data_IF_154238326268
#
_entry.id   IF_154238326268
#
_cell.length_a   1.000
_cell.length_b   1.000
_cell.length_c   1.000
_cell.angle_alpha   90.00
_cell.angle_beta   90.00
_cell.angle_gamma   90.00
#
_symmetry.space_group_name_H-M   'P 1'
#
loop_
_entity.id
_entity.type
_entity.pdbx_description
1 polymer ?
#
# COMPACT_ATOMS: atom_id res chain seq x y z
N UNK A 1 35.39 33.97 -20.93
CA UNK A 1 34.32 34.07 -20.07
C UNK A 1 33.25 32.90 -20.52
N UNK A 2 32.80 32.62 -21.47
CA UNK A 2 31.81 31.88 -22.08
C UNK A 2 31.98 29.87 -21.68
N UNK A 3 33.16 30.12 -20.96
CA UNK A 3 33.18 28.26 -20.80
C UNK A 3 33.20 28.25 -19.59
N UNK A 4 33.83 29.48 -18.83
CA UNK A 4 33.84 29.23 -17.04
C UNK A 4 32.43 29.46 -16.90
N UNK A 5 30.99 29.56 -17.49
CA UNK A 5 29.76 29.48 -17.04
C UNK A 5 29.52 28.20 -16.98
N UNK A 6 29.88 27.24 -18.14
CA UNK A 6 29.41 26.46 -18.36
C UNK A 6 29.80 25.14 -17.51
N UNK A 7 31.02 25.34 -17.09
CA UNK A 7 31.42 24.46 -15.87
C UNK A 7 30.72 24.92 -14.68
N UNK A 8 30.10 25.95 -14.48
CA UNK A 8 29.38 26.54 -13.10
C UNK A 8 28.29 25.96 -13.20
N UNK A 9 27.44 25.99 -14.42
CA UNK A 9 26.37 24.94 -14.47
C UNK A 9 25.96 23.94 -14.09
N UNK A 10 27.46 23.10 -14.48
CA UNK A 10 27.07 21.49 -14.33
C UNK A 10 27.27 21.09 -12.45
N UNK A 11 27.64 22.09 -11.65
CA UNK A 11 28.06 21.18 -10.36
C UNK A 11 26.45 21.40 -9.72
N UNK A 12 25.37 21.57 -10.48
CA UNK A 12 23.99 22.00 -9.47
C UNK A 12 23.24 20.79 -10.08
N UNK A 13 23.42 19.99 -10.44
CA UNK A 13 22.59 18.54 -11.67
C UNK A 13 23.03 17.54 -10.23
N UNK A 14 23.55 17.83 -9.51
CA UNK A 14 24.03 16.69 -8.69
C UNK A 14 22.86 16.16 -7.43
N UNK A 15 21.69 15.90 -7.75
CA UNK A 15 21.05 15.77 -6.25
C UNK A 15 19.65 15.44 -6.88
N UNK A 16 19.37 14.74 -7.77
CA UNK A 16 17.74 14.45 -8.56
C UNK A 16 18.20 13.07 -7.61
N UNK A 17 18.27 12.67 -6.84
CA UNK A 17 17.80 11.54 -6.10
C UNK A 17 16.65 11.21 -5.93
N UNK A 18 15.48 10.78 -6.31
CA UNK A 18 14.22 10.51 -6.10
C UNK A 18 14.06 9.40 -5.05
N UNK A 19 14.19 10.34 -3.91
CA UNK A 19 13.47 9.78 -2.15
C UNK A 19 12.39 9.48 -2.65
N UNK A 20 12.45 8.29 -2.79
CA UNK A 20 10.85 7.75 -2.03
C UNK A 20 10.32 8.33 -0.51
N UNK A 21 8.98 8.57 -0.69
CA UNK A 21 8.34 9.31 0.44
C UNK A 21 8.38 8.45 2.01
N UNK A 22 10.08 7.58 2.35
CA UNK A 22 10.04 7.02 3.38
C UNK A 22 9.69 8.06 4.32
N UNK A 23 8.87 7.73 5.50
CA UNK A 23 8.73 7.96 6.31
C UNK A 23 8.86 6.90 7.84
N UNK A 24 9.08 7.57 8.76
CA UNK A 24 9.46 6.57 9.84
C UNK A 24 8.02 5.59 10.29
N UNK A 25 8.07 4.31 10.39
CA UNK A 25 6.98 3.60 10.12
C UNK A 25 7.42 2.41 11.14
N UNK A 26 6.57 1.36 11.94
CA UNK A 26 6.58 0.51 12.50
C UNK A 26 5.28 -0.73 11.37
N UNK A 27 6.11 -1.75 11.05
CA UNK A 27 5.11 -2.88 10.53
C UNK A 27 5.24 -4.32 11.68
N UNK A 28 4.26 -4.50 11.72
CA UNK A 28 3.97 -6.16 12.57
C UNK A 28 4.03 -7.29 11.68
N UNK A 29 4.30 -8.20 12.12
CA UNK A 29 3.97 -9.08 10.97
C UNK A 29 3.42 -10.10 11.08
N UNK A 30 2.91 -11.28 10.80
CA UNK A 30 1.78 -12.21 10.88
C UNK A 30 2.13 -13.37 12.23
N UNK A 31 3.52 -13.48 12.40
CA UNK A 31 4.05 -13.96 13.97
C UNK A 31 4.24 -12.97 15.30
N UNK A 32 3.39 -11.84 14.75
CA UNK A 32 3.11 -10.70 16.13
C UNK A 32 4.59 -10.20 16.34
N UNK A 33 5.58 -10.22 15.49
CA UNK A 33 6.69 -9.20 16.12
C UNK A 33 6.91 -7.82 15.20
N UNK A 34 7.40 -6.82 15.97
CA UNK A 34 7.27 -5.75 15.73
C UNK A 34 8.39 -5.25 15.01
N UNK A 35 8.54 -4.39 13.65
CA UNK A 35 10.12 -4.14 13.46
C UNK A 35 9.78 -2.44 12.73
N UNK A 36 10.39 -1.75 13.75
CA UNK A 36 10.65 -0.49 13.42
C UNK A 36 11.55 0.07 11.49
N UNK A 37 10.92 0.78 10.99
CA UNK A 37 11.90 1.14 9.80
C UNK A 37 10.65 2.15 9.37
N UNK A 38 10.69 2.69 7.95
CA UNK A 38 10.47 3.76 7.36
C UNK A 38 9.37 2.81 6.19
N UNK A 39 8.51 3.34 5.67
CA UNK A 39 7.65 2.67 4.86
C UNK A 39 7.45 3.73 4.02
N UNK A 40 7.26 3.99 2.60
CA UNK A 40 7.12 4.38 1.52
C UNK A 40 5.51 5.24 1.84
N UNK A 41 5.50 5.90 2.17
CA UNK A 41 4.19 6.98 2.39
C UNK A 41 3.06 7.27 1.49
N UNK A 42 2.32 7.00 0.96
CA UNK A 42 1.75 7.38 -0.20
C UNK A 42 -0.21 8.46 0.02
N UNK A 43 -0.15 8.67 1.74
CA UNK A 43 -1.60 9.41 1.98
C UNK A 43 -2.67 8.37 1.12
N UNK A 44 -2.66 7.26 1.11
CA UNK A 44 -3.77 6.42 0.65
C UNK A 44 -4.76 6.65 0.39
N UNK A 45 -5.61 7.44 -0.28
CA UNK A 45 -7.38 7.38 -0.61
C UNK A 45 -8.09 6.04 -0.03
N UNK A 46 -7.38 5.38 -1.17
CA UNK A 46 -7.53 3.67 -1.27
C UNK A 46 -7.08 3.01 -0.69
N UNK A 47 -7.01 2.13 -0.08
CA UNK A 47 -6.31 1.05 0.61
C UNK A 47 -5.07 0.44 -0.34
N UNK A 48 -3.63 0.35 0.17
CA UNK A 48 -2.51 0.19 -0.61
C UNK A 48 -2.84 -1.43 -0.61
N UNK A 49 -2.27 -1.68 -2.27
CA UNK A 49 -2.23 -3.15 -2.38
C UNK A 49 -0.96 -4.56 -1.58
N UNK A 50 -0.19 -3.32 -1.53
CA UNK A 50 1.38 -3.19 -1.48
C UNK A 50 2.00 -2.21 -0.75
N UNK A 51 2.85 -2.48 0.53
CA UNK A 51 3.83 -1.39 0.74
C UNK A 51 5.20 -2.02 0.94
N UNK A 52 6.03 -0.52 0.69
CA UNK A 52 7.38 -0.80 0.84
C UNK A 52 7.95 -0.33 1.96
N UNK A 53 8.99 -1.13 2.99
CA UNK A 53 9.44 -0.98 3.47
C UNK A 53 11.38 -0.78 3.96
N UNK A 54 11.56 -0.29 4.43
CA UNK A 54 12.97 -0.25 4.52
C UNK A 54 13.60 -0.47 5.95
N UNK A 55 14.09 -0.80 6.44
CA UNK A 55 14.72 -1.04 8.12
C UNK A 55 15.26 0.31 8.74
N UNK A 56 16.36 0.50 7.53
CA UNK A 56 16.86 1.99 7.55
C UNK A 56 17.15 2.40 6.29
N UNK A 57 17.93 3.91 6.49
CA UNK A 57 18.42 4.72 5.27
C UNK A 57 19.58 4.09 4.29
N UNK A 58 19.18 3.87 3.54
CA UNK A 58 20.13 2.79 2.50
C UNK A 58 20.34 0.97 2.38
N UNK A 59 18.98 0.76 3.12
CA UNK A 59 18.98 -0.52 3.39
C UNK A 59 18.13 -0.97 2.18
N UNK A 60 17.85 -2.42 1.86
CA UNK A 60 17.31 -3.53 0.95
C UNK A 60 15.60 -2.22 0.96
N UNK A 61 15.53 -2.12 -0.13
CA UNK A 61 13.56 -1.92 0.05
C UNK A 61 12.82 -3.48 -0.39
N UNK A 62 11.79 -3.75 0.81
CA UNK A 62 10.96 -4.90 1.06
C UNK A 62 9.50 -4.35 0.77
N UNK A 63 9.11 -5.32 0.14
CA UNK A 63 7.39 -4.76 -0.80
C UNK A 63 6.75 -6.21 0.07
N UNK A 64 5.61 -5.71 0.72
CA UNK A 64 4.65 -6.20 1.59
C UNK A 64 3.28 -6.34 0.92
N UNK A 65 2.45 -7.42 0.73
CA UNK A 65 1.41 -7.32 0.72
C UNK A 65 0.63 -7.78 1.98
N UNK A 66 -0.98 -7.27 1.60
CA UNK A 66 -2.01 -7.52 3.01
C UNK A 66 -1.73 -9.17 3.37
N UNK A 67 -1.38 -9.85 2.76
CA UNK A 67 -1.40 -11.18 3.37
C UNK A 67 0.03 -11.50 4.27
N UNK A 68 1.26 -10.56 4.06
CA UNK A 68 2.58 -11.02 5.00
C UNK A 68 2.63 -10.10 5.81
N UNK A 69 1.31 -8.89 5.92
CA UNK A 69 1.29 -8.25 7.28
C UNK A 69 -0.03 -8.21 8.47
N UNK A 70 0.18 -8.47 9.67
CA UNK A 70 -0.51 -8.09 10.52
C UNK A 70 -1.41 -6.59 10.60
N UNK A 71 -0.56 -5.84 10.26
CA UNK A 71 -0.52 -4.29 10.47
C UNK A 71 0.33 -3.69 10.06
N UNK A 72 0.32 -2.38 9.47
CA UNK A 72 1.22 -1.34 10.12
C UNK A 72 1.36 0.12 10.52
N UNK A 73 1.89 0.76 10.82
CA UNK A 73 1.45 1.97 11.69
C UNK A 73 2.76 3.10 11.38
N UNK A 74 1.75 4.08 11.25
CA UNK A 74 2.25 5.34 10.46
C UNK A 74 3.20 6.59 11.68
N UNK A 75 4.69 6.31 11.81
CA UNK A 75 4.49 7.06 12.90
C UNK A 75 4.50 8.84 13.58
N UNK A 76 3.84 9.31 12.19
CA UNK A 76 3.97 10.91 12.28
C UNK A 76 2.77 10.95 12.41
N UNK A 77 1.69 10.57 12.07
CA UNK A 77 0.29 10.66 12.48
C UNK A 77 -0.52 9.61 12.98
N UNK A 78 0.24 8.51 13.30
CA UNK A 78 -0.62 7.08 14.25
C UNK A 78 -1.31 7.00 13.32
N UNK A 79 -1.40 6.53 12.08
CA UNK A 79 -1.94 6.02 11.36
C UNK A 79 -2.32 4.52 10.67
N UNK A 80 -3.04 4.29 11.13
CA UNK A 80 -3.11 2.80 11.39
C UNK A 80 -3.21 1.49 10.67
N UNK A 81 -3.07 0.54 9.52
CA UNK A 81 -3.78 -0.56 8.83
C UNK A 81 -3.18 -1.85 9.32
N UNK A 82 -4.77 -2.82 9.38
CA UNK A 82 -4.92 -3.51 9.76
C UNK A 82 -5.03 -4.54 8.26
N UNK A 83 -4.65 -5.50 8.13
CA UNK A 83 -4.53 -6.61 6.84
C UNK A 83 -5.86 -7.39 7.77
N UNK A 84 -6.95 -6.98 6.91
CA UNK A 84 -8.58 -7.91 6.96
C UNK A 84 -8.87 -8.92 6.05
N UNK A 85 -9.39 -9.86 6.15
CA UNK A 85 -9.74 -10.99 5.52
C UNK A 85 -11.37 -10.52 4.60
N UNK A 86 -11.55 -10.27 3.64
CA UNK A 86 -13.05 -9.73 3.19
C UNK A 86 -13.49 -10.52 2.04
N UNK A 87 -14.82 -10.75 2.02
CA UNK A 87 -15.57 -11.24 1.08
C UNK A 87 -15.62 -10.58 0.11
N UNK A 88 -15.68 -10.55 -1.74
CA UNK A 88 -15.69 -9.54 -2.43
C UNK A 88 -16.64 -10.37 -3.56
N UNK A 89 -17.74 -9.60 -3.66
CA UNK A 89 -18.86 -10.22 -4.91
C UNK A 89 -17.88 -9.29 -5.97
N UNK A 90 -17.87 -10.49 -7.40
CA UNK A 90 -17.63 -9.90 -8.31
C UNK A 90 -18.48 -9.69 -9.59
N UNK A 91 -19.22 -9.31 -9.45
CA UNK A 91 -20.11 -9.02 -10.36
C UNK A 91 -19.35 -8.27 -11.88
N UNK A 92 -20.01 -9.04 -13.03
CA UNK A 92 -19.42 -8.70 -14.59
C UNK A 92 -20.24 -7.32 -14.68
N UNK A 93 -19.29 -6.32 -14.86
CA UNK A 93 -19.94 -4.87 -15.45
C UNK A 93 -20.16 -5.22 -16.83
N UNK A 94 -21.33 -5.50 -17.53
CA UNK A 94 -21.53 -5.27 -18.83
C UNK A 94 -21.36 -4.04 -19.29
N UNK A 95 -20.11 -3.93 -20.81
CA UNK A 95 -19.39 -3.31 -21.09
C UNK A 95 -18.38 -2.73 -21.21
N UNK A 96 -17.79 -3.07 -20.14
CA UNK A 96 -16.13 -2.01 -19.81
C UNK A 96 -15.02 -3.21 -21.32
N UNK A 97 -14.66 -2.63 -22.27
CA UNK A 97 -13.90 -2.80 -23.09
C UNK A 97 -12.39 -3.38 -22.63
N UNK A 98 -12.07 -2.86 -21.43
CA UNK A 98 -11.05 -3.69 -20.90
C UNK A 98 -11.08 -4.62 -19.91
N UNK A 99 -12.54 -5.30 -19.24
CA UNK A 99 -12.37 -6.16 -18.61
C UNK A 99 -11.92 -5.67 -16.92
N UNK A 100 -13.07 -5.96 -16.23
CA UNK A 100 -12.67 -6.06 -15.08
C UNK A 100 -13.03 -4.51 -14.26
N UNK A 101 -13.83 -3.60 -14.56
CA UNK A 101 -13.95 -2.47 -14.10
C UNK A 101 -14.91 -3.64 -12.62
N UNK A 102 -13.62 -2.99 -11.40
CA UNK A 102 -13.96 -4.07 -10.38
C UNK A 102 -14.60 -2.84 -9.19
N UNK A 103 -16.19 -3.03 -9.19
CA UNK A 103 -16.80 -2.45 -8.05
C UNK A 103 -16.77 -3.28 -6.45
N UNK A 104 -16.07 -2.80 -5.64
CA UNK A 104 -15.70 -3.68 -4.67
C UNK A 104 -16.81 -3.14 -3.73
N UNK A 105 -17.99 -3.87 -3.57
CA UNK A 105 -18.68 -3.65 -2.39
C UNK A 105 -18.47 -4.44 -1.13
N UNK A 106 -17.95 -3.79 0.28
CA UNK A 106 -17.98 -4.53 1.20
C UNK A 106 -19.41 -4.83 1.90
N UNK A 107 -19.41 -5.77 1.52
CA UNK A 107 -21.12 -6.06 2.27
C UNK A 107 -20.58 -7.12 3.72
N UNK A 108 -20.80 -6.30 4.84
CA UNK A 108 -21.29 -6.94 6.03
C UNK A 108 -22.57 -8.23 5.53
N UNK A 109 -22.40 -8.90 5.97
CA UNK A 109 -23.62 -9.95 5.72
C UNK A 109 -23.74 -10.47 7.56
N UNK A 110 -24.90 -10.10 7.21
CA UNK A 110 -25.93 -10.53 9.01
C UNK A 110 -26.21 -12.04 7.85
N UNK A 111 -25.71 -13.02 8.82
CA UNK A 111 -26.05 -14.73 8.74
C UNK A 111 -27.83 -14.96 8.57
N UNK A 112 -28.49 -14.29 7.46
CA UNK A 112 -29.50 -14.90 6.70
C UNK A 112 -29.83 -15.71 6.11
N UNK A 113 -30.68 -16.75 6.27
CA UNK A 113 -30.72 -17.58 5.28
C UNK A 113 -31.69 -17.55 3.90
N UNK A 114 -30.76 -16.85 3.44
CA UNK A 114 -31.07 -17.12 1.35
C UNK A 114 -29.81 -16.65 0.56
N UNK A 115 -29.80 -17.92 0.01
CA UNK A 115 -28.38 -18.29 -0.75
C UNK A 115 -28.50 -18.81 -1.84
N UNK A 116 -29.10 -17.43 -2.34
CA UNK A 116 -28.62 -16.65 -4.03
C UNK A 116 -27.08 -16.78 -3.86
N UNK A 117 -26.32 -18.06 -5.27
CA UNK A 117 -25.60 -18.37 -5.58
C UNK A 117 -24.56 -16.81 -5.81
N UNK A 118 -24.33 -15.86 -5.09
CA UNK A 118 -23.31 -15.69 -5.31
C UNK A 118 -21.75 -15.82 -5.59
N UNK A 119 -21.45 -15.55 -6.27
CA UNK A 119 -19.56 -16.25 -6.15
C UNK A 119 -18.59 -15.59 -5.36
N UNK A 120 -19.11 -15.57 -4.38
CA UNK A 120 -17.91 -14.62 -3.20
C UNK A 120 -16.18 -15.43 -3.12
N UNK A 121 -15.61 -13.98 -3.49
CA UNK A 121 -13.98 -14.48 -3.22
C UNK A 121 -13.50 -13.98 -2.30
N UNK A 122 -12.90 -14.58 -1.66
CA UNK A 122 -11.76 -14.47 -0.47
C UNK A 122 -10.44 -13.62 -0.93
N UNK A 123 -10.42 -12.44 -0.57
CA UNK A 123 -9.03 -11.41 -0.83
C UNK A 123 -8.86 -11.14 0.92
N UNK A 124 -7.39 -10.91 0.74
CA UNK A 124 -6.95 -9.83 2.01
C UNK A 124 -6.56 -8.25 1.92
N UNK A 125 -7.04 -7.12 2.60
CA UNK A 125 -6.76 -6.25 2.12
C UNK A 125 -6.16 -5.33 3.64
N UNK A 126 -5.84 -4.33 3.37
CA UNK A 126 -5.16 -3.40 4.53
C UNK A 126 -6.25 -2.45 4.92
N UNK A 127 -6.90 -2.13 5.83
CA UNK A 127 -8.18 -1.60 6.28
C UNK A 127 -7.33 -0.29 7.20
N UNK A 128 -7.65 0.98 6.65
CA UNK A 128 -7.32 1.80 8.05
C UNK A 128 -8.39 1.72 9.13
N UNK A 129 -7.99 2.23 10.38
CA UNK A 129 -8.44 2.68 11.49
C UNK A 129 -8.42 3.62 11.82
#
# INVERSE_FOLDING_TARGET
>A
MRLTFLLLLSLFIGNAFGQGNFVAANITTRQGETVSGEIDYQEWIVNPKTIRFRKNEGSAVQTFKPIDLKSFTIAQNQEQYVASEVYVNYEPVNGSIDGYTRSREIKTFETGTDFTKIDLVKDTIFCKY
#
